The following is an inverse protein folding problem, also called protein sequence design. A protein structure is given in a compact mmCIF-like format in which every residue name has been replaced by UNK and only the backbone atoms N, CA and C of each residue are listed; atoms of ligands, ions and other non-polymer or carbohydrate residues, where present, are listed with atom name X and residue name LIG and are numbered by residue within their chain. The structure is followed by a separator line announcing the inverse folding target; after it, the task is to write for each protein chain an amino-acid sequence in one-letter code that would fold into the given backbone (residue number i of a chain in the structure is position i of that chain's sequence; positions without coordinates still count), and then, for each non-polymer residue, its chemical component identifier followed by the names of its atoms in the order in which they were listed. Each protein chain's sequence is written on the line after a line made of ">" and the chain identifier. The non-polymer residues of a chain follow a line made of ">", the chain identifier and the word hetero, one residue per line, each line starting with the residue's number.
data_IF_262328905858
#
_entry.id   IF_262328905858
#
_cell.length_a   1.000
_cell.length_b   1.000
_cell.length_c   1.000
_cell.angle_alpha   90.00
_cell.angle_beta   90.00
_cell.angle_gamma   90.00
#
_symmetry.space_group_name_H-M   'P 1'
#
loop_
_entity.id
_entity.type
_entity.pdbx_description
1 polymer ?
#
# COMPACT_ATOMS: atom_id res chain seq x y z
N UNK A 1 -7.58 -12.78 -1.73
CA UNK A 1 -5.83 -12.58 -2.21
C UNK A 1 -5.43 -11.47 -3.03
N UNK A 2 -5.43 -10.26 -2.50
CA UNK A 2 -5.44 -8.98 -3.45
C UNK A 2 -3.87 -9.09 -3.96
N UNK A 3 -4.13 -9.80 -5.49
CA UNK A 3 -2.21 -9.89 -5.80
C UNK A 3 -1.98 -8.37 -6.34
N UNK A 4 -2.52 -7.88 -6.59
CA UNK A 4 -2.30 -6.00 -7.07
C UNK A 4 -1.63 -5.68 -5.87
N UNK A 5 -1.54 -6.01 -4.81
CA UNK A 5 -0.84 -5.15 -3.80
C UNK A 5 0.51 -5.63 -3.41
N UNK A 6 0.74 -7.18 -3.78
CA UNK A 6 1.55 -7.69 -3.32
C UNK A 6 2.82 -7.79 -4.56
N UNK A 7 2.77 -7.73 -6.02
CA UNK A 7 3.58 -7.14 -7.14
C UNK A 7 4.13 -6.65 -6.48
N UNK A 8 5.88 -6.25 -6.60
CA UNK A 8 6.91 -5.10 -6.46
C UNK A 8 7.47 -4.72 -7.73
N UNK A 9 7.27 -3.82 -8.75
CA UNK A 9 7.41 -3.12 -10.20
C UNK A 9 7.78 -2.51 -9.33
N UNK A 10 9.64 -2.47 -8.91
CA UNK A 10 10.62 -1.92 -8.22
C UNK A 10 10.36 -0.15 -9.18
N UNK A 11 10.87 0.64 -8.04
CA UNK A 11 11.69 2.12 -8.58
C UNK A 11 12.84 2.21 -9.20
N UNK A 12 13.04 2.92 -10.11
CA UNK A 12 14.92 3.27 -10.37
C UNK A 12 15.56 2.93 -8.88
N UNK A 13 16.24 2.21 -9.26
CA UNK A 13 17.40 1.70 -8.44
C UNK A 13 17.96 3.01 -7.29
N UNK A 14 18.44 3.92 -8.33
CA UNK A 14 19.07 4.68 -7.84
C UNK A 14 18.77 5.80 -7.27
N UNK A 15 17.32 5.74 -6.58
CA UNK A 15 16.65 6.36 -5.59
C UNK A 15 16.48 6.08 -4.29
N UNK A 16 17.33 4.92 -4.09
CA UNK A 16 18.11 4.29 -3.10
C UNK A 16 19.84 4.31 -2.56
N UNK A 17 20.41 4.61 -4.22
CA UNK A 17 21.85 4.73 -3.85
C UNK A 17 22.59 5.89 -3.13
N UNK A 18 23.64 5.77 -2.25
CA UNK A 18 24.20 7.13 -1.61
C UNK A 18 24.64 8.06 -2.89
N UNK A 19 24.43 9.39 -2.63
CA UNK A 19 25.34 10.45 -3.23
C UNK A 19 25.77 10.33 -4.00
N UNK A 20 26.48 11.08 -5.25
CA UNK A 20 27.11 10.75 -5.87
C UNK A 20 28.39 11.93 -4.99
N UNK A 21 29.57 11.68 -4.88
CA UNK A 21 30.44 12.73 -4.69
C UNK A 21 30.64 13.63 -5.70
N UNK A 22 30.04 14.59 -5.50
CA UNK A 22 30.90 15.57 -6.77
C UNK A 22 29.11 16.49 -6.58
N UNK A 23 29.51 17.97 -7.83
CA UNK A 23 28.47 18.80 -7.62
C UNK A 23 27.20 18.42 -8.35
N UNK A 24 25.78 17.87 -8.06
CA UNK A 24 24.49 17.70 -8.50
C UNK A 24 24.77 18.50 -9.87
N UNK A 25 24.74 18.14 -11.07
CA UNK A 25 24.78 18.49 -12.70
C UNK A 25 23.08 18.48 -12.84
N UNK A 26 22.56 17.80 -12.77
CA UNK A 26 21.07 17.80 -13.51
C UNK A 26 19.92 18.52 -12.40
N UNK A 27 19.24 19.70 -12.61
CA UNK A 27 18.55 20.15 -11.96
C UNK A 27 17.10 20.60 -12.79
N UNK A 28 16.98 19.87 -13.71
CA UNK A 28 15.36 19.41 -14.82
C UNK A 28 15.02 18.27 -14.95
N UNK A 29 14.10 17.99 -14.90
CA UNK A 29 13.29 17.40 -15.24
C UNK A 29 12.34 17.78 -16.39
N UNK A 30 12.73 17.09 -17.29
CA UNK A 30 12.42 17.67 -19.25
C UNK A 30 12.34 19.60 -19.03
N UNK A 31 11.12 20.17 -19.00
CA UNK A 31 11.09 21.36 -19.16
C UNK A 31 10.96 22.43 -17.60
N UNK A 32 11.07 21.64 -16.54
CA UNK A 32 10.81 22.07 -14.80
C UNK A 32 11.81 21.79 -14.56
N UNK A 33 12.21 22.90 -13.43
CA UNK A 33 13.33 23.23 -13.04
C UNK A 33 13.31 22.80 -11.17
N UNK A 34 13.94 21.81 -11.02
CA UNK A 34 13.95 21.17 -9.28
C UNK A 34 14.57 22.31 -8.24
N UNK A 35 14.08 22.87 -7.54
CA UNK A 35 14.90 23.01 -6.25
C UNK A 35 15.50 22.84 -5.30
N UNK A 36 17.09 22.89 -4.86
CA UNK A 36 17.34 22.55 -3.81
C UNK A 36 16.14 22.55 -2.41
N UNK A 37 15.50 23.43 -2.37
CA UNK A 37 14.96 23.86 -0.99
C UNK A 37 13.05 23.11 -1.26
N UNK A 38 13.02 22.50 -2.48
CA UNK A 38 11.67 21.77 -2.76
C UNK A 38 11.69 20.32 -2.38
N UNK A 39 13.38 19.96 -2.94
CA UNK A 39 13.84 18.51 -1.93
C UNK A 39 13.63 18.42 -1.28
N UNK A 40 14.15 19.49 -0.68
CA UNK A 40 14.60 18.99 1.05
C UNK A 40 13.02 19.17 1.78
N UNK A 41 12.17 19.92 1.45
CA UNK A 41 10.56 20.10 2.02
C UNK A 41 10.34 18.20 1.71
N UNK A 42 10.78 17.92 0.47
CA UNK A 42 10.19 16.60 -0.17
C UNK A 42 10.92 15.69 1.02
N UNK A 43 11.88 15.33 1.41
CA UNK A 43 12.77 15.07 1.98
C UNK A 43 12.51 14.50 3.06
N UNK A 44 12.15 15.94 4.03
CA UNK A 44 11.58 16.02 4.99
C UNK A 44 10.48 15.16 5.36
N UNK A 45 9.37 15.28 4.49
CA UNK A 45 8.20 14.57 4.21
C UNK A 45 8.37 13.14 4.10
N UNK A 46 9.38 12.70 3.26
CA UNK A 46 9.82 11.39 3.26
C UNK A 46 10.48 10.68 4.37
N UNK A 47 11.22 11.52 5.47
CA UNK A 47 11.62 11.09 6.57
C UNK A 47 10.21 11.03 7.29
N UNK A 48 8.94 11.52 7.81
CA UNK A 48 7.59 11.37 8.48
C UNK A 48 7.07 10.74 8.08
N UNK A 49 7.05 10.04 6.25
CA UNK A 49 6.24 8.89 6.12
C UNK A 49 7.15 7.68 6.38
N UNK A 50 8.19 7.69 6.99
CA UNK A 50 9.49 6.70 7.20
C UNK A 50 9.92 6.01 6.56
N UNK A 51 10.46 6.98 5.30
CA UNK A 51 11.36 6.76 4.48
C UNK A 51 12.84 6.79 5.04
N UNK A 52 13.92 5.68 5.60
CA UNK A 52 15.46 5.41 6.15
C UNK A 52 16.37 5.79 5.16
N UNK A 53 16.06 6.22 3.62
CA UNK A 53 17.36 5.98 3.12
C UNK A 53 18.00 7.58 3.13
N UNK A 54 19.00 7.37 2.09
CA UNK A 54 19.63 8.64 2.27
C UNK A 54 18.95 9.72 1.56
N UNK A 55 18.64 10.65 1.84
CA UNK A 55 17.73 11.97 1.59
C UNK A 55 18.00 11.83 -0.24
N UNK A 56 17.12 12.52 -1.42
CA UNK A 56 17.44 12.50 -2.00
C UNK A 56 17.68 13.95 -3.19
N UNK A 57 18.19 14.09 -3.77
CA UNK A 57 19.18 15.20 -4.40
C UNK A 57 18.50 15.44 -6.13
N UNK A 58 18.41 16.32 -6.63
CA UNK A 58 17.86 16.93 -7.73
C UNK A 58 18.58 15.93 -9.13
N UNK A 59 19.48 15.42 -9.01
CA UNK A 59 19.93 15.05 -10.03
C UNK A 59 19.45 13.39 -9.87
N UNK A 60 19.57 12.85 -8.71
CA UNK A 60 18.75 11.48 -8.81
C UNK A 60 17.30 11.41 -9.02
N UNK A 61 16.58 12.46 -8.56
CA UNK A 61 15.49 12.85 -8.79
C UNK A 61 15.16 12.86 -10.79
N UNK A 62 16.05 13.47 -11.59
CA UNK A 62 16.29 13.72 -12.81
C UNK A 62 16.54 12.71 -13.72
N UNK A 63 17.80 11.62 -12.53
CA UNK A 63 18.29 10.36 -13.86
C UNK A 63 17.10 9.48 -13.37
N UNK A 64 16.34 9.40 -12.40
CA UNK A 64 15.12 8.13 -12.03
C UNK A 64 13.99 8.77 -13.22
N UNK A 65 13.61 10.20 -13.38
CA UNK A 65 12.45 10.26 -14.38
C UNK A 65 13.07 9.75 -15.67
N UNK A 66 14.28 9.89 -16.13
CA UNK A 66 14.91 9.84 -17.35
C UNK A 66 14.92 7.73 -18.03
N UNK A 67 15.46 7.72 -16.91
CA UNK A 67 15.11 5.52 -16.60
C UNK A 67 13.88 5.48 -16.86
N UNK A 68 12.87 5.94 -16.45
CA UNK A 68 11.49 6.07 -16.56
C UNK A 68 11.01 6.13 -17.42
N UNK A 69 11.39 7.22 -18.23
CA UNK A 69 11.07 7.05 -19.78
C UNK A 69 11.66 6.53 -20.93
N UNK A 70 12.83 6.37 -20.45
CA UNK A 70 13.55 5.11 -21.62
C UNK A 70 12.33 3.97 -21.32
N UNK A 71 11.99 3.03 -20.25
CA UNK A 71 11.63 2.05 -19.77
C UNK A 71 9.86 1.84 -20.77
N UNK A 72 9.25 3.41 -21.01
CA UNK A 72 8.12 3.52 -21.87
C UNK A 72 7.97 3.72 -23.20
N UNK A 73 8.17 2.84 -24.18
CA UNK A 73 8.01 3.29 -25.36
C UNK A 73 6.12 3.94 -25.70
N UNK A 74 6.48 5.09 -25.90
CA UNK A 74 5.30 5.80 -25.51
C UNK A 74 4.77 6.70 -25.07
N UNK A 75 3.55 7.11 -24.83
CA UNK A 75 2.76 8.41 -24.02
C UNK A 75 2.13 7.47 -22.72
N UNK A 76 2.56 6.50 -21.85
CA UNK A 76 1.81 6.50 -20.90
C UNK A 76 2.78 6.24 -19.10
N UNK A 77 2.18 6.25 -18.25
CA UNK A 77 2.63 6.10 -16.89
C UNK A 77 3.36 4.30 -16.50
N UNK A 78 4.33 4.33 -16.51
CA UNK A 78 5.49 3.80 -16.08
C UNK A 78 4.50 2.58 -14.85
N UNK A 79 4.46 0.89 -15.10
CA UNK A 79 3.73 0.39 -14.41
C UNK A 79 4.39 0.24 -13.21
N UNK A 80 5.26 0.93 -12.50
CA UNK A 80 5.74 1.03 -10.98
C UNK A 80 5.39 2.72 -10.21
N UNK A 81 4.74 3.38 -11.30
CA UNK A 81 4.25 4.57 -10.69
C UNK A 81 2.47 3.93 -10.52
N UNK A 82 1.65 3.52 -11.59
CA UNK A 82 0.45 3.30 -11.82
C UNK A 82 0.10 2.15 -10.36
N UNK A 83 1.26 1.32 -10.28
CA UNK A 83 1.01 0.56 -9.36
C UNK A 83 1.10 1.44 -7.66
N UNK A 84 1.76 2.36 -7.87
CA UNK A 84 1.73 2.95 -6.73
C UNK A 84 0.65 4.03 -6.55
N UNK A 85 0.07 4.28 -7.47
CA UNK A 85 -1.42 5.26 -7.38
C UNK A 85 -2.77 4.23 -7.08
N UNK A 86 -2.21 2.95 -7.56
CA UNK A 86 -3.75 2.01 -6.81
C UNK A 86 -3.31 1.68 -5.07
N UNK A 87 -2.51 1.68 -4.58
CA UNK A 87 -2.05 1.68 -3.63
C UNK A 87 -2.33 2.87 -2.69
N UNK A 88 -2.22 4.16 -3.23
CA UNK A 88 -2.75 5.45 -2.85
C UNK A 88 -4.34 5.30 -2.81
N UNK A 89 -4.99 5.18 -3.84
CA UNK A 89 -6.36 5.05 -4.11
C UNK A 89 -6.97 3.83 -3.28
N UNK A 90 -6.34 2.99 -2.84
CA UNK A 90 -6.93 1.64 -1.66
C UNK A 90 -6.73 2.37 -0.12
N UNK A 91 -5.64 3.07 -0.34
CA UNK A 91 -5.27 3.51 1.57
C UNK A 91 -6.50 4.86 1.05
N UNK A 92 -6.58 5.72 -0.22
CA UNK A 92 -7.59 6.80 0.72
C UNK A 92 -8.96 6.37 0.15
N UNK A 93 -9.24 5.11 0.03
CA UNK A 93 -10.74 4.45 0.27
C UNK A 93 -10.44 4.17 2.20
N UNK A 94 -10.08 3.61 2.13
CA UNK A 94 -9.43 3.44 3.42
C UNK A 94 -9.72 4.15 4.39
N UNK A 95 -8.91 5.77 4.20
CA UNK A 95 -9.36 6.88 5.14
C UNK A 95 -11.05 7.42 4.96
N UNK A 96 -11.70 7.38 4.06
CA UNK A 96 -12.75 7.30 3.91
C UNK A 96 -13.95 6.95 3.97
N UNK A 97 -13.70 5.60 4.65
CA UNK A 97 -14.87 4.43 5.29
C UNK A 97 -15.08 5.11 6.82
N UNK A 98 -15.74 5.11 6.87
CA UNK A 98 -16.63 5.75 8.40
C UNK A 98 -16.78 4.68 9.15
N UNK A 99 -16.54 3.56 8.70
CA UNK A 99 -16.71 2.20 9.56
C UNK A 99 -15.45 1.80 9.72
N UNK A 100 -14.44 1.69 9.18
CA UNK A 100 -12.88 1.31 9.09
C UNK A 100 -12.54 2.47 10.20
N UNK A 101 -12.08 2.02 11.36
CA UNK A 101 -10.61 2.67 11.97
C UNK A 101 -9.17 2.55 11.93
N UNK A 102 -8.33 2.74 11.59
CA UNK A 102 -6.96 2.81 11.53
C UNK A 102 -6.24 2.10 12.39
N UNK A 103 -5.54 1.20 12.50
CA UNK A 103 -4.77 0.98 13.71
C UNK A 103 -3.29 1.66 14.22
N UNK A 104 -2.88 1.63 15.16
CA UNK A 104 -1.72 2.35 15.16
C UNK A 104 -1.20 3.78 14.30
N UNK A 105 -0.68 4.36 13.47
CA UNK A 105 0.02 5.27 13.07
C UNK A 105 -0.30 4.97 11.86
N UNK A 106 -1.08 3.91 11.17
CA UNK A 106 -1.21 4.00 9.75
C UNK A 106 -1.93 4.94 9.45
N UNK A 107 -3.41 5.40 10.34
CA UNK A 107 -4.15 6.35 9.71
C UNK A 107 -3.57 7.56 9.30
N UNK A 108 -2.46 8.15 9.99
CA UNK A 108 -1.76 9.31 10.33
C UNK A 108 -0.85 9.21 9.32
N UNK A 109 -0.50 8.19 9.23
CA UNK A 109 0.78 7.96 7.73
C UNK A 109 0.30 8.12 6.49
N UNK A 110 -1.11 7.49 6.13
CA UNK A 110 -2.12 7.33 5.41
C UNK A 110 -2.69 8.69 5.25
N UNK A 111 -2.91 9.60 6.05
CA UNK A 111 -3.43 10.51 5.56
C UNK A 111 -2.25 12.15 5.68
N UNK A 112 -1.50 11.71 6.23
CA UNK A 112 0.06 12.83 5.52
C UNK A 112 0.36 12.27 4.09
N UNK A 113 0.65 10.93 3.69
CA UNK A 113 0.47 10.65 2.23
C UNK A 113 -0.98 11.31 1.58
N UNK A 114 -1.60 10.81 1.44
CA UNK A 114 -3.00 11.23 0.87
C UNK A 114 -3.15 13.01 1.03
N UNK A 115 -2.65 13.65 1.89
CA UNK A 115 -2.38 15.23 1.76
C UNK A 115 -1.67 15.49 0.56
N UNK A 116 -0.46 14.59 0.94
CA UNK A 116 0.41 15.23 -0.11
C UNK A 116 0.34 15.37 -1.29
N UNK A 117 -0.37 14.04 -1.71
CA UNK A 117 -0.58 14.15 -2.98
C UNK A 117 -1.57 14.28 -3.72
N UNK A 118 -2.55 14.91 -2.65
CA UNK A 118 -3.96 16.11 -3.44
C UNK A 118 -3.51 17.11 -2.74
N UNK A 119 -2.43 17.99 -2.63
CA UNK A 119 -2.00 19.21 -2.08
C UNK A 119 -1.51 20.18 -3.13
N UNK A 120 -1.03 21.10 -2.85
CA UNK A 120 -0.85 22.30 -3.61
C UNK A 120 0.84 22.56 -4.14
N UNK A 121 1.68 21.81 -3.28
CA UNK A 121 3.34 21.88 -3.02
C UNK A 121 3.40 20.75 -3.41
N UNK A 122 3.34 20.00 -4.55
CA UNK A 122 3.62 18.75 -4.64
C UNK A 122 5.03 19.04 -5.61
N UNK A 123 6.19 18.10 -5.65
CA UNK A 123 7.19 18.54 -6.10
C UNK A 123 7.43 18.37 -7.40
N UNK A 124 6.51 17.42 -8.08
CA UNK A 124 6.38 17.32 -9.58
C UNK A 124 5.00 17.98 -9.64
N UNK A 125 4.79 18.86 -11.13
CA UNK A 125 3.60 19.22 -11.57
C UNK A 125 2.83 17.61 -12.29
N UNK A 126 1.97 17.44 -12.08
CA UNK A 126 1.09 16.35 -12.93
C UNK A 126 0.76 16.56 -14.57
N UNK A 127 1.17 17.42 -15.03
CA UNK A 127 1.27 17.82 -16.12
C UNK A 127 2.35 17.07 -16.74
N UNK A 128 3.47 17.19 -16.45
CA UNK A 128 4.99 16.32 -16.65
C UNK A 128 4.44 15.07 -17.72
N UNK A 129 4.11 14.80 -18.56
CA UNK A 129 4.45 13.88 -19.50
C UNK A 129 4.78 12.41 -18.82
N UNK A 130 4.76 10.93 -18.76
CA UNK A 130 4.98 9.97 -17.76
C UNK A 130 5.79 9.82 -16.33
N UNK A 131 5.79 10.90 -15.81
CA UNK A 131 6.53 11.12 -14.61
C UNK A 131 6.51 12.17 -14.01
N UNK A 132 5.03 12.76 -14.22
CA UNK A 132 4.36 13.55 -13.35
C UNK A 132 3.84 13.01 -11.90
N UNK A 133 3.63 11.83 -11.64
CA UNK A 133 2.98 11.56 -10.35
C UNK A 133 4.31 10.58 -10.05
N UNK A 134 5.72 10.89 -10.37
CA UNK A 134 7.07 10.20 -9.76
C UNK A 134 7.29 10.73 -8.24
N UNK A 135 6.98 11.59 -7.91
CA UNK A 135 7.22 12.11 -6.65
C UNK A 135 5.88 11.23 -5.67
N UNK A 136 4.91 11.40 -6.32
CA UNK A 136 3.66 10.65 -5.78
C UNK A 136 4.07 9.24 -5.64
N UNK A 137 4.76 8.49 -6.35
CA UNK A 137 4.70 7.20 -6.38
C UNK A 137 6.23 7.09 -5.22
N UNK A 138 7.58 7.98 -5.54
CA UNK A 138 8.19 8.08 -4.15
C UNK A 138 7.56 8.31 -2.64
N UNK A 139 6.32 8.89 -2.09
CA UNK A 139 6.00 9.44 -0.81
C UNK A 139 5.01 8.44 -1.02
N UNK A 140 4.22 7.12 -1.75
CA UNK A 140 3.32 5.90 -1.84
C UNK A 140 4.54 4.85 -1.55
N UNK A 141 5.97 4.43 -1.68
CA UNK A 141 6.67 3.58 -1.10
C UNK A 141 7.08 3.70 0.07
N UNK A 142 7.39 5.38 -0.23
CA UNK A 142 7.77 5.22 1.73
C UNK A 142 6.82 4.97 2.60
N UNK A 143 5.79 5.46 2.19
CA UNK A 143 4.56 5.53 3.36
C UNK A 143 4.30 3.96 3.62
N UNK A 144 4.80 2.93 2.31
CA UNK A 144 4.10 1.48 2.38
C UNK A 144 4.22 0.45 3.06
N UNK A 145 5.15 0.65 3.51
CA UNK A 145 5.74 -0.53 4.95
C UNK A 145 5.05 -0.80 5.97
N UNK A 146 4.46 1.02 6.50
CA UNK A 146 4.13 1.16 7.59
C UNK A 146 2.16 1.15 7.20
N UNK A 147 1.89 1.15 5.84
CA UNK A 147 0.52 1.13 5.60
C UNK A 147 -0.20 -0.07 4.82
N UNK A 148 1.28 -1.24 4.35
CA UNK A 148 0.30 -2.53 3.85
C UNK A 148 -0.62 -3.67 4.31
N UNK A 149 -0.12 -3.86 5.68
CA UNK A 149 -0.67 -5.01 6.41
C UNK A 149 -2.32 -3.99 6.79
N UNK A 150 -2.32 -2.87 7.25
CA UNK A 150 -3.45 -2.51 7.43
C UNK A 150 -4.75 -2.19 6.36
N UNK A 151 -4.03 -1.63 4.90
CA UNK A 151 -4.54 -1.81 3.69
C UNK A 151 -4.93 -2.72 3.35
N UNK A 152 -4.45 -4.44 3.86
CA UNK A 152 -4.86 -5.34 3.24
C UNK A 152 -5.79 -6.00 4.05
N UNK A 153 -6.22 -5.43 5.44
CA UNK A 153 -6.85 -6.28 6.65
C UNK A 153 -8.32 -4.80 5.88
N UNK A 154 -8.39 -3.46 5.56
CA UNK A 154 -9.44 -3.28 4.90
C UNK A 154 -9.94 -3.55 3.67
N UNK A 155 -9.10 -4.11 2.56
CA UNK A 155 -9.49 -4.26 1.56
C UNK A 155 -10.14 -5.86 1.57
N UNK A 156 -9.75 -6.74 2.68
CA UNK A 156 -10.57 -7.79 3.27
C UNK A 156 -11.63 -7.47 3.64
N UNK A 157 -11.61 -6.80 4.38
CA UNK A 157 -12.85 -6.25 4.79
C UNK A 157 -14.09 -5.76 4.37
N UNK A 158 -13.60 -4.97 3.05
CA UNK A 158 -14.02 -4.32 2.14
C UNK A 158 -15.08 -5.87 1.21
N UNK A 159 -14.27 -6.72 1.14
CA UNK A 159 -14.41 -8.23 0.30
C UNK A 159 -15.53 -8.89 1.25
N UNK A 160 -15.48 -8.98 2.57
CA UNK A 160 -16.11 -9.58 3.20
C UNK A 160 -17.60 -8.83 3.13
N UNK A 161 -17.84 -7.62 3.28
CA UNK A 161 -18.73 -6.96 3.69
C UNK A 161 -19.50 -6.75 2.41
N UNK A 162 -19.03 -6.56 1.49
CA UNK A 162 -19.65 -6.96 0.18
C UNK A 162 -20.38 -8.02 0.15
N UNK A 163 -19.39 -9.65 0.23
CA UNK A 163 -20.01 -10.53 0.20
C UNK A 163 -21.46 -11.18 1.29
N UNK A 164 -21.15 -10.73 2.55
CA UNK A 164 -22.26 -10.47 3.66
C UNK A 164 -23.62 -9.67 3.32
N UNK A 165 -23.05 -8.68 2.52
CA UNK A 165 -24.09 -7.89 2.09
C UNK A 165 -25.19 -8.70 0.99
N UNK A 166 -24.17 -8.90 0.20
CA UNK A 166 -24.85 -10.05 -0.90
C UNK A 166 -25.64 -10.98 -0.55
N UNK A 167 -25.33 -12.06 0.37
CA UNK A 167 -26.47 -13.31 0.96
C UNK A 167 -27.20 -12.90 1.97
N UNK A 168 -27.33 -11.84 2.28
CA UNK A 168 -28.73 -11.02 3.02
C UNK A 168 -29.36 -10.21 1.50
N UNK A 169 -29.36 -9.84 0.80
CA UNK A 169 -29.94 -9.29 -0.47
C UNK A 169 -30.14 -7.61 -0.03
N UNK A 170 -29.23 -7.01 0.69
CA UNK A 170 -28.94 -5.87 0.89
C UNK A 170 -27.87 -5.35 0.02
N UNK A 171 -28.46 -3.68 -0.26
CA UNK A 171 -26.78 -2.82 -0.90
C UNK A 171 -25.89 -2.79 0.12
N UNK A 172 -24.57 -2.81 -0.49
CA UNK A 172 -23.35 -2.57 0.14
C UNK A 172 -23.26 -1.60 1.18
N UNK A 173 -23.47 -0.39 0.71
CA UNK A 173 -23.63 0.80 1.82
C UNK A 173 -24.77 0.76 2.80
N UNK A 174 -25.59 0.07 2.61
CA UNK A 174 -26.71 0.20 3.51
C UNK A 174 -26.59 -1.13 4.76
N UNK A 175 -25.51 -2.21 4.43
CA UNK A 175 -25.21 -3.17 4.98
C UNK A 175 -24.52 -2.83 6.58
N UNK A 176 -24.88 -2.77 7.50
CA UNK A 176 -23.93 -2.54 8.37
C UNK A 176 -23.34 -3.54 8.97
N UNK A 177 -21.53 -3.55 8.86
CA UNK A 177 -20.48 -4.09 8.95
C UNK A 177 -19.57 -3.58 9.11
N UNK A 178 -19.14 -3.62 10.81
CA UNK A 178 -17.71 -2.79 11.26
C UNK A 178 -16.59 -3.57 11.09
N UNK A 179 -15.29 -3.25 11.57
CA UNK A 179 -14.15 -3.39 11.61
C UNK A 179 -14.42 -4.96 13.12
N UNK A 180 -15.10 -5.07 13.39
CA UNK A 180 -15.19 -5.45 15.00
C UNK A 180 -15.86 -6.84 14.11
N UNK A 181 -16.73 -7.23 13.40
CA UNK A 181 -17.01 -8.28 12.90
C UNK A 181 -16.22 -8.56 11.60
N UNK A 182 -15.47 -7.91 11.28
CA UNK A 182 -14.90 -8.44 10.80
C UNK A 182 -13.90 -9.15 11.50
N UNK A 183 -13.01 -8.61 12.44
CA UNK A 183 -12.51 -9.52 13.44
C UNK A 183 -13.16 -10.92 13.92
N UNK A 184 -13.96 -10.35 13.84
CA UNK A 184 -14.89 -12.23 14.81
C UNK A 184 -14.63 -12.86 13.21
N UNK A 185 -15.47 -12.40 12.46
CA UNK A 185 -14.91 -13.60 11.49
C UNK A 185 -13.97 -14.23 10.59
N UNK A 186 -12.79 -12.98 11.37
CA UNK A 186 -11.18 -13.49 10.90
C UNK A 186 -11.08 -14.62 11.82
N UNK A 187 -11.71 -14.30 13.22
CA UNK A 187 -11.32 -15.27 14.21
C UNK A 187 -12.21 -16.46 14.15
N UNK A 188 -13.38 -16.48 13.96
CA UNK A 188 -13.86 -17.66 13.22
C UNK A 188 -13.39 -18.58 12.68
N UNK A 189 -13.01 -18.10 11.65
CA UNK A 189 -12.28 -18.66 10.44
C UNK A 189 -10.99 -19.28 11.16
N UNK A 190 -10.44 -18.79 11.44
CA UNK A 190 -8.90 -19.20 12.50
C UNK A 190 -9.26 -20.60 12.73
N UNK A 191 -10.45 -20.22 14.02
CA UNK A 191 -10.97 -20.95 14.79
C UNK A 191 -11.08 -22.51 14.49
N UNK A 192 -11.83 -22.30 12.52
CA UNK A 192 -12.32 -23.59 12.30
C UNK A 192 -11.16 -23.72 11.59
N UNK A 193 -10.38 -23.26 11.23
CA UNK A 193 -9.23 -24.09 10.37
C UNK A 193 -8.34 -24.79 11.49
N UNK A 194 -8.21 -24.57 12.50
CA UNK A 194 -7.09 -25.29 13.75
C UNK A 194 -8.06 -26.36 14.06
N UNK A 195 -9.37 -26.14 14.22
CA UNK A 195 -9.94 -27.45 13.91
C UNK A 195 -10.50 -28.49 13.11
N UNK A 196 -9.84 -28.17 12.16
CA UNK A 196 -10.22 -28.79 10.94
C UNK A 196 -8.70 -29.80 10.73
N UNK A 197 -7.47 -28.14 11.24
CA UNK A 197 -6.22 -29.04 11.16
C UNK A 197 -5.88 -30.42 12.17
N UNK A 198 -6.41 -29.94 13.48
CA UNK A 198 -6.87 -30.86 14.18
C UNK A 198 -7.37 -31.94 13.93
N UNK A 199 -8.65 -32.65 13.45
CA UNK A 199 -9.43 -33.27 12.89
C UNK A 199 -9.16 -34.31 11.72
N UNK A 200 -8.12 -33.88 11.00
CA UNK A 200 -7.41 -34.65 10.01
C UNK A 200 -6.17 -35.01 10.64
N UNK A 201 -5.91 -34.85 11.46
CA UNK A 201 -4.87 -35.80 12.84
C UNK A 201 -5.52 -36.40 13.81
N UNK A 202 -6.55 -36.44 13.95
CA UNK A 202 -7.24 -37.02 15.00
C UNK A 202 -8.94 -37.27 14.72
N UNK A 203 -9.67 -38.56 14.70
CA UNK A 203 -11.41 -38.80 14.22
C UNK A 203 -12.06 -37.74 15.62
N UNK A 204 -13.42 -37.34 14.94
CA UNK A 204 -13.99 -36.82 15.73
C UNK A 204 -15.24 -37.70 16.47
N UNK A 205 -14.34 -38.77 16.17
CA UNK A 205 -15.22 -40.18 17.07
C UNK A 205 -14.06 -40.17 18.33
N UNK A 206 -14.80 -40.32 19.62
CA UNK A 206 -14.05 -40.68 21.05
C UNK A 206 -13.52 -42.11 20.79
N UNK A 207 -12.45 -42.41 20.82
CA UNK A 207 -11.39 -43.37 20.51
C UNK A 207 -12.47 -44.81 21.52
N UNK A 208 -12.83 -45.69 20.25
CA UNK A 208 -13.90 -46.41 21.25
C UNK A 208 -12.61 -47.06 22.01
N UNK A 209 -13.12 -47.21 23.58
CA UNK A 209 -12.43 -47.60 24.47
C UNK A 209 -12.66 -49.39 23.90
N UNK A 210 -11.76 -50.07 24.05
CA UNK A 210 -11.39 -51.51 23.65
C UNK A 210 -12.59 -51.93 24.79
N UNK A 211 -13.77 -52.43 24.89
CA UNK A 211 -14.93 -52.96 25.28
C UNK A 211 -14.26 -54.47 25.03
N UNK A 212 -13.51 -55.15 26.10
CA UNK A 212 -12.83 -56.23 26.17
C UNK A 212 -14.13 -57.35 26.98
N UNK A 213 -15.16 -58.14 25.86
CA UNK A 213 -16.00 -59.45 26.59
C UNK A 213 -14.98 -60.47 27.20
N UNK A 214 -15.79 -60.46 28.19
CA UNK A 214 -14.83 -61.88 29.08
C UNK A 214 -16.07 -62.77 28.89
N UNK A 215 -15.29 -64.17 28.05
CA UNK A 215 -16.47 -64.99 28.51
C UNK A 215 -16.03 -65.72 29.26
#
# INVERSE_FOLDING_TARGET
>A
MNAMLTATIPLPAILDQPSPIGPGRRHCIDNFHLTAASVDRFNALLARLGRRNAPLDCDRLATAARELRDRVNGTGEPACILQRMKRLEAAAKMLNDSQWEPIDDAGAVAALMVHYVTGRYQLLPNSLPTVGHLDDAIAVDAAWPALRDEVAAFLDYCRLRSLEAMLRGREIGAFQFSRNDWEDARRAEYTLEKQRRCIRENSYLPQREACFYVH
#
